data_IF_497421768246
#
_entry.id   IF_497421768246
#
_cell.length_a   1.000
_cell.length_b   1.000
_cell.length_c   1.000
_cell.angle_alpha   90.00
_cell.angle_beta   90.00
_cell.angle_gamma   90.00
#
_symmetry.space_group_name_H-M   'P 1'
#
loop_
_entity.id
_entity.type
_entity.pdbx_description
1 polymer ?
#
# COMPACT_ATOMS: atom_id res chain seq x y z
N UNK A 1 -45.45 -2.72 -43.22
CA UNK A 1 -45.19 -1.93 -42.26
C UNK A 1 -45.07 -2.84 -41.06
N UNK A 2 -44.92 -3.81 -41.09
CA UNK A 2 -45.27 -4.54 -39.19
C UNK A 2 -43.71 -5.11 -38.94
N UNK A 3 -43.17 -4.83 -39.70
CA UNK A 3 -41.07 -5.22 -39.62
C UNK A 3 -40.53 -4.02 -39.06
N UNK A 4 -40.65 -2.96 -38.83
CA UNK A 4 -40.08 -1.81 -38.45
C UNK A 4 -40.25 -1.68 -37.22
N UNK A 5 -41.58 -2.16 -36.67
CA UNK A 5 -42.07 -2.44 -34.79
C UNK A 5 -41.02 -2.83 -34.45
N UNK A 6 -40.98 -4.86 -34.86
CA UNK A 6 -40.29 -5.61 -34.10
C UNK A 6 -38.69 -5.23 -33.80
N UNK A 7 -38.38 -4.49 -34.59
CA UNK A 7 -36.93 -3.98 -34.41
C UNK A 7 -36.60 -2.92 -33.16
N UNK A 8 -37.95 -1.98 -33.72
CA UNK A 8 -37.71 -1.09 -32.33
C UNK A 8 -38.07 -1.78 -31.01
N UNK A 9 -38.72 -2.76 -30.50
CA UNK A 9 -38.94 -3.17 -29.71
C UNK A 9 -37.53 -4.68 -29.31
N UNK A 10 -36.83 -5.14 -29.99
CA UNK A 10 -35.89 -6.00 -29.85
C UNK A 10 -34.58 -4.98 -29.49
N UNK A 11 -33.94 -3.62 -29.68
CA UNK A 11 -33.72 -2.83 -29.61
C UNK A 11 -33.54 -1.93 -28.00
N UNK A 12 -34.95 -2.04 -27.44
CA UNK A 12 -35.40 -1.75 -26.23
C UNK A 12 -34.87 -2.58 -24.92
N UNK A 13 -34.85 -4.23 -24.84
CA UNK A 13 -34.82 -4.82 -24.17
C UNK A 13 -33.14 -5.27 -24.14
N UNK A 14 -32.58 -4.90 -25.15
CA UNK A 14 -30.77 -5.51 -24.85
C UNK A 14 -29.74 -4.41 -24.07
N UNK A 15 -30.54 -3.23 -23.81
CA UNK A 15 -29.76 -2.29 -22.72
C UNK A 15 -29.73 -2.39 -21.57
N UNK A 16 -30.61 -3.15 -21.05
CA UNK A 16 -30.56 -3.56 -19.50
C UNK A 16 -29.93 -4.89 -18.90
N UNK A 17 -28.87 -5.20 -19.60
CA UNK A 17 -28.70 -6.76 -19.17
C UNK A 17 -26.84 -6.42 -18.89
N UNK A 18 -26.24 -5.14 -18.64
CA UNK A 18 -24.62 -4.92 -18.60
C UNK A 18 -24.69 -4.26 -17.42
N UNK A 19 -25.08 -4.45 -16.54
CA UNK A 19 -24.52 -4.18 -15.17
C UNK A 19 -23.25 -5.18 -14.67
N UNK A 20 -22.39 -4.23 -15.29
CA UNK A 20 -20.76 -5.24 -14.59
C UNK A 20 -20.58 -4.65 -13.46
N UNK A 21 -20.42 -5.78 -12.78
CA UNK A 21 -20.10 -5.82 -11.29
C UNK A 21 -18.80 -5.46 -11.29
N UNK A 22 -18.55 -3.81 -10.74
CA UNK A 22 -17.30 -3.41 -10.57
C UNK A 22 -16.45 -4.24 -9.25
N UNK A 23 -15.73 -5.34 -9.59
CA UNK A 23 -15.30 -5.88 -8.33
C UNK A 23 -14.10 -5.01 -8.32
N UNK A 24 -14.21 -4.03 -7.85
CA UNK A 24 -13.07 -3.46 -7.10
C UNK A 24 -12.30 -3.70 -5.64
N UNK A 25 -11.42 -4.75 -5.75
CA UNK A 25 -10.56 -5.04 -4.97
C UNK A 25 -10.94 -5.67 -3.62
N UNK A 26 -11.18 -6.90 -2.80
CA UNK A 26 -11.06 -7.60 -1.94
C UNK A 26 -9.28 -7.10 -1.57
N UNK A 27 -8.79 -6.25 -1.18
CA UNK A 27 -7.19 -5.96 -0.80
C UNK A 27 -7.14 -6.88 0.03
N UNK A 28 -5.92 -7.51 0.70
CA UNK A 28 -5.53 -8.11 1.35
C UNK A 28 -4.97 -7.67 2.32
N UNK A 29 -5.51 -6.54 3.51
CA UNK A 29 -5.73 -5.68 4.08
C UNK A 29 -4.81 -6.49 5.61
N UNK A 30 -3.71 -5.91 5.82
CA UNK A 30 -2.81 -6.12 6.83
C UNK A 30 -2.52 -5.70 7.96
N UNK A 31 -2.84 -6.21 9.12
CA UNK A 31 -3.12 -5.71 10.59
C UNK A 31 -1.70 -5.08 10.70
N UNK A 32 -0.84 -5.49 9.98
CA UNK A 32 0.80 -5.41 10.59
C UNK A 32 1.00 -3.31 11.30
N UNK A 33 0.04 -2.48 10.81
CA UNK A 33 -0.26 -1.50 11.00
C UNK A 33 -0.43 -1.09 12.43
N UNK A 34 -1.38 -1.22 12.78
CA UNK A 34 -2.11 -1.72 14.04
C UNK A 34 -1.16 -2.77 14.90
N UNK A 35 -0.84 -3.59 15.09
CA UNK A 35 -0.18 -4.58 15.46
C UNK A 35 1.45 -4.00 16.29
N UNK A 36 2.23 -3.00 15.51
CA UNK A 36 3.05 -1.98 15.38
C UNK A 36 2.94 -1.28 16.38
N UNK A 37 1.57 -0.74 17.22
CA UNK A 37 0.91 0.02 17.68
C UNK A 37 0.73 -0.04 19.22
N UNK A 38 0.43 -1.43 19.31
CA UNK A 38 -0.28 -2.13 20.21
C UNK A 38 -0.27 -1.48 21.57
N UNK A 39 1.27 -1.82 22.24
CA UNK A 39 1.82 -1.79 22.98
C UNK A 39 2.60 -0.16 23.40
N UNK A 40 2.26 0.88 22.01
CA UNK A 40 2.88 2.33 22.19
C UNK A 40 2.09 3.54 22.39
N UNK A 41 3.01 4.13 23.06
CA UNK A 41 1.73 5.82 23.03
C UNK A 41 2.02 6.42 21.81
N UNK A 42 0.67 7.17 21.73
CA UNK A 42 0.83 8.04 20.78
C UNK A 42 1.79 9.10 20.28
N UNK A 43 2.02 9.17 19.22
CA UNK A 43 3.28 9.91 18.87
C UNK A 43 4.68 9.07 18.72
N UNK A 44 4.54 7.78 19.59
CA UNK A 44 5.69 6.81 19.46
C UNK A 44 6.49 6.30 18.13
N UNK A 45 7.48 6.40 17.74
CA UNK A 45 7.95 5.32 16.76
C UNK A 45 7.67 3.99 16.67
N UNK A 46 7.17 4.04 15.31
CA UNK A 46 6.63 2.48 15.12
C UNK A 46 7.74 1.92 13.83
N UNK A 47 6.87 0.51 13.72
CA UNK A 47 7.69 0.14 12.21
C UNK A 47 6.81 -1.48 12.18
N UNK A 48 6.99 -1.34 10.89
CA UNK A 48 6.17 -2.88 10.26
C UNK A 48 6.37 -3.20 9.09
N UNK A 49 6.57 -4.12 8.40
CA UNK A 49 6.75 -5.21 6.71
C UNK A 49 5.93 -5.67 6.21
N UNK A 50 5.50 -5.20 5.20
CA UNK A 50 4.54 -5.96 3.85
C UNK A 50 5.08 -6.07 2.61
N UNK A 51 4.40 -7.09 2.37
CA UNK A 51 5.23 -7.27 0.99
C UNK A 51 6.50 -6.61 0.83
N UNK A 52 7.79 -6.64 1.76
CA UNK A 52 8.87 -6.90 1.27
C UNK A 52 9.32 -5.86 1.32
N UNK A 53 8.50 -4.61 2.10
CA UNK A 53 8.89 -3.15 2.36
C UNK A 53 8.83 -3.28 3.50
N UNK A 54 9.61 -2.35 4.22
CA UNK A 54 9.34 -1.96 5.97
C UNK A 54 8.96 -0.61 5.78
N UNK A 55 7.61 -0.40 6.35
CA UNK A 55 7.17 0.77 7.17
C UNK A 55 7.69 1.00 8.16
N UNK A 56 8.60 3.14 8.25
CA UNK A 56 8.74 3.54 9.55
C UNK A 56 8.04 4.70 9.60
N UNK A 57 7.25 4.91 11.11
CA UNK A 57 6.32 5.91 10.97
C UNK A 57 6.38 6.28 12.71
N UNK A 58 5.18 7.37 13.04
CA UNK A 58 4.55 7.25 14.49
C UNK A 58 3.21 6.59 14.62
N UNK A 59 3.50 6.29 15.55
CA UNK A 59 1.78 5.59 15.87
C UNK A 59 0.71 6.74 16.37
N UNK A 60 -0.52 7.01 15.56
CA UNK A 60 -1.30 8.15 15.47
C UNK A 60 -2.44 7.35 15.41
N UNK A 61 -3.75 8.03 16.33
CA UNK A 61 -4.88 7.45 16.56
C UNK A 61 -6.00 7.43 15.12
N UNK A 62 -6.16 6.50 14.75
CA UNK A 62 -7.43 5.99 13.78
C UNK A 62 -8.59 5.48 14.72
N UNK A 63 -9.35 6.88 14.85
CA UNK A 63 -10.55 6.31 16.20
C UNK A 63 -10.70 5.86 16.67
N UNK A 64 -10.60 4.93 17.63
CA UNK A 64 -10.03 4.20 19.04
C UNK A 64 -9.09 3.59 19.27
N UNK A 65 -8.61 3.18 18.11
CA UNK A 65 -7.32 2.52 18.43
C UNK A 65 -5.73 3.16 17.56
N UNK A 66 -4.51 2.80 18.13
CA UNK A 66 -3.34 2.93 17.27
C UNK A 66 -3.15 2.67 15.73
N UNK A 67 -2.66 3.32 14.75
CA UNK A 67 -2.08 2.66 13.95
C UNK A 67 -0.91 3.28 13.44
N UNK A 68 0.09 2.70 13.08
CA UNK A 68 1.47 3.28 12.78
C UNK A 68 1.37 3.99 11.72
N UNK A 69 1.09 5.02 11.45
CA UNK A 69 1.59 5.77 10.24
C UNK A 69 2.90 6.10 9.93
N UNK A 70 3.42 5.80 8.39
CA UNK A 70 4.61 6.01 7.63
C UNK A 70 4.86 7.45 7.28
N UNK A 71 5.63 7.61 8.17
CA UNK A 71 6.05 9.50 8.17
C UNK A 71 7.57 9.37 6.53
N UNK A 72 8.15 8.15 6.65
CA UNK A 72 9.44 7.82 6.13
C UNK A 72 9.35 7.37 4.23
N UNK A 73 9.63 7.29 3.50
CA UNK A 73 9.77 6.64 2.39
C UNK A 73 10.09 5.07 2.96
N UNK A 74 9.37 3.84 1.96
CA UNK A 74 9.42 2.45 2.11
C UNK A 74 10.87 1.98 1.90
N UNK A 75 11.36 0.90 2.82
CA UNK A 75 12.47 0.89 2.26
C UNK A 75 12.30 -0.81 1.83
N UNK A 76 12.95 -0.81 0.81
CA UNK A 76 12.95 -1.85 0.07
C UNK A 76 14.20 -3.25 0.56
N UNK A 77 13.54 -4.21 1.36
CA UNK A 77 14.89 -5.02 2.29
C UNK A 77 16.16 -5.15 1.47
N UNK A 78 16.43 -5.16 -0.09
CA UNK A 78 16.93 -4.94 -1.01
C UNK A 78 17.78 -4.33 -0.93
N UNK A 79 17.63 -2.71 -0.89
CA UNK A 79 18.04 -1.39 -1.05
C UNK A 79 19.01 -1.26 0.36
N UNK A 80 18.49 -1.49 1.12
CA UNK A 80 18.97 -1.36 2.05
C UNK A 80 20.43 -2.74 2.59
N UNK A 81 20.96 -3.49 2.09
CA UNK A 81 22.00 -4.44 1.79
C UNK A 81 22.77 -3.72 0.92
N UNK A 82 22.18 -3.12 -0.03
CA UNK A 82 22.88 -2.30 -1.19
C UNK A 82 23.46 -0.94 -0.95
N UNK A 83 23.01 -0.52 -0.09
CA UNK A 83 23.09 0.99 0.73
C UNK A 83 24.02 0.63 2.04
N UNK A 84 24.37 -0.14 2.69
CA UNK A 84 25.00 -0.29 3.37
C UNK A 84 26.23 -1.15 3.13
N UNK A 85 26.77 -1.68 1.76
CA UNK A 85 27.76 -1.47 1.38
C UNK A 85 28.71 -0.54 0.60
N UNK A 86 27.57 0.23 0.46
CA UNK A 86 28.45 1.67 -0.67
C UNK A 86 28.47 2.70 0.39
N UNK A 87 28.01 2.57 1.52
CA UNK A 87 28.46 3.92 2.89
C UNK A 87 29.85 3.06 3.31
N UNK A 88 29.91 1.88 3.27
CA UNK A 88 31.35 1.35 4.01
C UNK A 88 32.26 1.62 3.09
N UNK A 89 32.08 1.93 1.82
CA UNK A 89 33.04 1.98 0.92
C UNK A 89 33.70 3.50 0.50
N UNK A 90 32.64 4.32 0.98
CA UNK A 90 32.93 6.06 1.45
C UNK A 90 33.50 5.68 2.51
N UNK A 91 33.38 5.23 3.31
CA UNK A 91 34.46 5.42 4.95
C UNK A 91 35.47 4.93 4.62
N UNK A 92 36.06 3.89 4.36
CA UNK A 92 36.78 3.27 4.00
C UNK A 92 37.81 4.18 2.91
N UNK A 93 37.22 4.64 1.76
CA UNK A 93 38.11 5.58 1.10
C UNK A 93 38.38 6.54 1.70
N UNK A 94 37.94 7.24 2.93
CA UNK A 94 38.70 8.67 3.29
C UNK A 94 39.58 8.64 4.10
N UNK A 95 39.70 7.12 4.97
CA UNK A 95 40.83 6.60 5.26
C UNK A 95 42.12 6.41 4.65
N UNK A 96 42.02 5.76 3.25
CA UNK A 96 43.40 5.36 2.32
C UNK A 96 43.61 6.81 1.87
N UNK A 97 43.17 8.31 2.09
CA UNK A 97 43.71 9.13 1.33
C UNK A 97 44.45 10.43 2.34
N UNK A 98 44.94 9.77 3.74
CA UNK A 98 45.88 10.38 4.48
C UNK A 98 46.98 9.42 4.91
#
# INVERSE_FOLDING_TARGET
>A
MKIFNVIKALTTGFLLATSCSALSHAGHGSNAPWEACEEKAINEGCSYTSHDKKATGTCQAMNKVLMCVRNKPLETLIDKATQSASDQKQSVKSLAKR
#
